data_IF_696896376452
#
_entry.id   IF_696896376452
#
_cell.length_a   1.000
_cell.length_b   1.000
_cell.length_c   1.000
_cell.angle_alpha   90.00
_cell.angle_beta   90.00
_cell.angle_gamma   90.00
#
_symmetry.space_group_name_H-M   'P 1'
#
loop_
_entity.id
_entity.type
_entity.pdbx_description
1 polymer ?
#
# COMPACT_ATOMS: atom_id res chain seq x y z
N UNK A 1 6.88 12.17 -14.61
CA UNK A 1 7.72 12.63 -13.77
C UNK A 1 7.44 12.09 -12.64
N UNK A 2 7.88 10.86 -12.13
CA UNK A 2 7.27 10.64 -10.45
C UNK A 2 7.35 11.04 -9.49
N UNK A 3 6.76 11.09 -8.68
CA UNK A 3 6.86 12.05 -6.88
C UNK A 3 8.22 11.62 -6.61
N UNK A 4 9.05 12.31 -5.87
CA UNK A 4 10.23 12.03 -4.91
C UNK A 4 9.79 11.04 -3.57
N UNK A 5 10.40 10.25 -3.03
CA UNK A 5 10.14 9.47 -1.75
C UNK A 5 11.78 9.08 -1.42
N UNK A 6 12.00 9.92 0.22
CA UNK A 6 13.21 9.16 1.15
C UNK A 6 13.28 8.40 1.75
N UNK A 7 13.94 7.78 1.27
CA UNK A 7 14.11 6.08 2.51
C UNK A 7 15.07 6.97 3.65
N UNK A 8 14.13 6.87 4.61
CA UNK A 8 15.27 6.84 6.07
C UNK A 8 15.77 5.39 6.48
N UNK A 9 17.20 5.59 6.81
CA UNK A 9 17.04 4.57 7.54
C UNK A 9 16.79 3.86 8.30
N UNK A 10 16.58 2.48 8.43
CA UNK A 10 15.27 1.61 9.95
C UNK A 10 16.05 0.84 10.12
N UNK A 11 15.33 0.09 11.09
CA UNK A 11 15.89 -1.36 11.36
C UNK A 11 14.84 -2.26 10.55
N UNK A 12 15.79 -3.39 10.34
CA UNK A 12 14.50 -4.24 9.53
C UNK A 12 14.07 -4.98 10.86
N UNK A 13 12.77 -5.58 10.39
CA UNK A 13 11.99 -5.71 11.38
C UNK A 13 11.60 -7.18 10.80
N UNK A 14 11.29 -7.82 11.59
CA UNK A 14 10.55 -9.43 10.76
C UNK A 14 9.00 -8.65 10.67
N UNK A 15 8.47 -9.92 9.37
CA UNK A 15 6.98 -9.61 9.10
C UNK A 15 6.29 -10.03 10.21
N UNK A 16 4.57 -9.13 10.60
CA UNK A 16 3.96 -9.84 11.27
C UNK A 16 2.55 -10.08 10.19
N UNK A 17 1.75 -11.19 10.80
CA UNK A 17 1.08 -11.80 9.99
C UNK A 17 -0.60 -10.98 9.89
N UNK A 18 -0.72 -9.12 8.91
CA UNK A 18 -1.74 -8.67 8.47
C UNK A 18 -1.33 -8.02 7.22
N UNK A 19 -2.50 -7.49 7.04
CA UNK A 19 -2.30 -6.90 5.88
C UNK A 19 -2.60 -5.41 6.01
N UNK A 20 -1.46 -4.42 5.87
CA UNK A 20 -1.48 -2.94 6.18
C UNK A 20 -2.62 -1.88 5.07
N UNK A 21 -3.46 -1.39 5.40
CA UNK A 21 -3.81 0.43 4.63
C UNK A 21 -3.01 1.10 5.46
N UNK A 22 -3.07 1.98 4.63
CA UNK A 22 -2.50 3.62 5.56
C UNK A 22 -2.69 4.77 4.03
N UNK A 23 -3.81 5.54 5.19
CA UNK A 23 -4.24 6.66 4.11
C UNK A 23 -5.30 7.09 4.55
N UNK A 24 -5.98 8.13 3.76
CA UNK A 24 -7.09 8.54 4.24
C UNK A 24 -8.25 7.84 4.17
N UNK A 25 -9.41 7.93 5.19
CA UNK A 25 -10.17 6.71 5.36
C UNK A 25 -11.88 7.35 4.75
N UNK A 26 -11.51 7.47 2.99
CA UNK A 26 -12.38 7.88 2.56
C UNK A 26 -12.97 6.92 1.15
N UNK A 27 -14.19 7.11 0.62
CA UNK A 27 -15.00 6.56 -0.50
C UNK A 27 -13.93 6.74 -1.77
N UNK A 28 -13.58 7.67 -2.16
CA UNK A 28 -12.40 7.48 -3.39
C UNK A 28 -11.14 6.76 -3.22
N UNK A 29 -11.15 7.03 -1.98
CA UNK A 29 -9.85 5.61 -1.32
C UNK A 29 -10.26 4.30 -1.96
N UNK A 30 -11.35 3.74 -1.69
CA UNK A 30 -12.01 2.78 -2.07
C UNK A 30 -12.22 1.67 -1.07
N UNK A 31 -12.25 2.76 0.72
CA UNK A 31 -12.27 2.12 1.70
C UNK A 31 -13.59 0.87 2.06
N UNK A 32 -14.60 1.80 1.02
CA UNK A 32 -15.76 0.77 1.55
C UNK A 32 -15.72 -0.40 0.46
N UNK A 33 -15.13 -0.44 -0.53
CA UNK A 33 -14.74 -2.07 -1.26
C UNK A 33 -13.87 -2.93 -0.31
N UNK A 34 -12.90 -2.29 0.06
CA UNK A 34 -11.65 -2.87 1.26
C UNK A 34 -12.46 -3.75 2.42
N UNK A 35 -13.60 -2.54 3.43
CA UNK A 35 -14.13 -3.09 4.54
C UNK A 35 -14.77 -4.50 4.03
N UNK A 36 -15.84 -4.03 2.82
CA UNK A 36 -16.33 -5.48 2.69
C UNK A 36 -15.73 -6.71 2.03
N UNK A 37 -14.32 -6.57 1.49
CA UNK A 37 -13.70 -7.31 1.56
C UNK A 37 -13.15 -8.11 2.73
N UNK A 38 -12.42 -7.53 3.78
CA UNK A 38 -12.41 -7.72 5.32
C UNK A 38 -12.99 -8.10 6.19
N UNK A 39 -14.82 -8.05 6.01
CA UNK A 39 -15.66 -8.53 6.22
C UNK A 39 -15.93 -9.90 6.17
N UNK A 40 -15.45 -10.80 4.25
CA UNK A 40 -15.43 -11.60 3.52
C UNK A 40 -14.09 -12.51 3.84
N UNK A 41 -13.45 -11.91 4.47
CA UNK A 41 -11.79 -12.35 4.87
C UNK A 41 -11.60 -12.56 6.56
N UNK A 42 -12.54 -13.14 7.51
CA UNK A 42 -12.34 -13.21 8.38
C UNK A 42 -11.11 -13.55 9.38
N UNK A 43 -10.26 -14.77 8.04
CA UNK A 43 -9.31 -14.99 8.95
C UNK A 43 -8.39 -14.07 8.75
N UNK A 44 -8.19 -13.06 8.19
CA UNK A 44 -6.74 -12.44 7.80
C UNK A 44 -6.85 -11.11 8.64
N UNK A 45 -5.98 -11.13 9.25
CA UNK A 45 -6.09 -9.41 10.60
C UNK A 45 -5.51 -8.52 9.27
N UNK A 46 -5.82 -7.28 9.48
CA UNK A 46 -5.68 -6.08 9.14
C UNK A 46 -5.47 -4.92 9.82
N UNK A 47 -4.40 -4.16 9.47
CA UNK A 47 -4.03 -2.94 10.23
C UNK A 47 -4.38 -1.71 9.15
N UNK A 48 -5.25 -0.69 9.96
CA UNK A 48 -5.64 0.14 9.02
C UNK A 48 -4.63 1.29 9.86
N UNK A 49 -3.82 2.17 9.28
CA UNK A 49 -3.32 3.01 9.48
C UNK A 49 -3.63 4.71 8.93
N UNK A 50 -5.07 5.39 9.79
CA UNK A 50 -5.06 6.81 8.95
C UNK A 50 -6.22 7.75 9.64
N UNK A 51 -6.73 8.12 9.27
CA UNK A 51 -8.24 9.08 9.68
C UNK A 51 -9.62 9.44 8.06
N UNK A 52 -10.55 9.73 8.66
CA UNK A 52 -11.25 10.05 7.62
C UNK A 52 -12.72 9.48 8.04
N UNK A 53 -13.57 9.95 7.38
CA UNK A 53 -14.98 10.02 7.63
C UNK A 53 -15.43 8.57 7.60
N UNK A 54 -14.69 7.68 7.27
CA UNK A 54 -15.36 5.66 7.53
C UNK A 54 -14.53 5.56 8.68
N UNK A 55 -14.03 6.21 9.33
CA UNK A 55 -13.49 5.43 10.92
C UNK A 55 -14.13 4.94 11.65
N UNK A 56 -15.52 5.07 11.98
CA UNK A 56 -16.73 4.53 12.30
C UNK A 56 -17.08 3.46 11.63
N UNK A 57 -16.93 3.24 10.64
CA UNK A 57 -17.46 1.72 9.72
C UNK A 57 -16.35 0.72 9.92
N UNK A 58 -15.16 1.55 10.10
CA UNK A 58 -14.03 0.58 10.05
C UNK A 58 -13.70 -0.23 11.45
N UNK A 59 -13.97 0.99 12.35
CA UNK A 59 -14.15 0.04 13.74
C UNK A 59 -14.90 -0.98 14.36
N UNK A 60 -16.08 -1.17 13.20
CA UNK A 60 -17.08 -1.93 13.12
C UNK A 60 -17.12 -3.51 12.88
N UNK A 61 -15.48 -3.79 12.08
CA UNK A 61 -15.19 -4.82 11.38
C UNK A 61 -14.03 -5.68 12.11
N UNK A 62 -14.56 -6.67 13.11
CA UNK A 62 -13.69 -7.24 13.91
C UNK A 62 -12.03 -8.10 13.37
N UNK A 63 -11.65 -8.22 12.82
CA UNK A 63 -10.25 -8.33 11.92
C UNK A 63 -9.61 -7.27 11.17
N UNK A 64 -10.68 -5.88 11.72
CA UNK A 64 -9.57 -5.01 11.42
C UNK A 64 -9.35 -3.97 12.69
N UNK A 65 -7.67 -3.81 12.91
CA UNK A 65 -7.06 -2.92 14.01
C UNK A 65 -6.72 -1.71 13.23
N UNK A 66 -7.96 -0.83 14.08
CA UNK A 66 -7.50 0.50 13.74
C UNK A 66 -6.77 1.26 14.26
N UNK A 67 -6.25 1.52 14.25
CA UNK A 67 -4.22 2.48 15.05
C UNK A 67 -4.54 4.10 14.56
N UNK A 68 -5.48 4.43 14.26
CA UNK A 68 -5.25 6.00 13.79
C UNK A 68 -4.46 6.58 12.89
N UNK A 69 -4.18 8.11 13.14
CA UNK A 69 -2.81 8.41 12.32
C UNK A 69 -1.87 8.29 12.84
N UNK A 70 -1.11 7.64 11.50
CA UNK A 70 0.62 7.66 12.59
C UNK A 70 1.60 8.39 11.27
N UNK A 71 2.57 8.28 11.56
CA UNK A 71 3.93 9.51 10.56
C UNK A 71 5.08 8.53 11.31
N UNK A 72 6.29 9.40 10.16
CA UNK A 72 7.92 9.02 10.94
C UNK A 72 7.91 7.56 11.27
N UNK A 73 8.49 7.36 12.49
CA UNK A 73 9.15 5.93 12.47
C UNK A 73 8.04 4.61 12.58
N UNK A 74 6.87 5.52 13.32
CA UNK A 74 5.55 4.68 13.72
C UNK A 74 5.43 4.13 12.32
N UNK A 75 5.04 4.91 11.43
CA UNK A 75 4.34 4.83 10.14
C UNK A 75 5.41 3.46 9.43
N UNK A 76 6.70 3.94 9.22
CA UNK A 76 7.90 3.17 8.68
C UNK A 76 7.46 1.23 9.24
N UNK A 77 7.89 1.57 10.82
CA UNK A 77 7.45 0.01 11.41
C UNK A 77 6.46 -0.48 10.98
N UNK A 78 5.16 -0.16 11.06
CA UNK A 78 3.69 -0.85 10.62
C UNK A 78 4.23 -1.49 9.09
N UNK A 79 4.12 -0.46 8.18
CA UNK A 79 5.24 -0.83 6.67
C UNK A 79 6.14 -2.11 6.63
N UNK A 80 7.05 -1.90 7.19
CA UNK A 80 8.24 -2.78 7.64
C UNK A 80 7.44 -4.52 7.93
N UNK A 81 6.55 -4.16 8.99
CA UNK A 81 5.85 -5.38 9.72
C UNK A 81 4.74 -6.10 8.77
N UNK A 82 4.30 -5.33 8.18
CA UNK A 82 3.34 -5.93 6.62
C UNK A 82 3.44 -7.07 6.09
N UNK A 83 2.91 -8.20 5.91
CA UNK A 83 2.94 -9.01 4.94
C UNK A 83 3.11 -8.18 3.34
N UNK A 84 2.08 -7.46 2.93
CA UNK A 84 1.77 -6.73 2.07
C UNK A 84 1.04 -5.51 2.38
N UNK A 85 1.18 -4.71 1.74
CA UNK A 85 0.06 -3.56 2.19
C UNK A 85 -1.31 -3.32 0.67
N UNK A 86 -2.05 -3.19 0.74
CA UNK A 86 -3.42 -2.74 -0.25
C UNK A 86 -3.62 -1.40 -0.67
N UNK A 87 -3.30 -0.79 -1.87
CA UNK A 87 -4.04 0.37 -2.16
C UNK A 87 -5.16 0.30 -3.03
N UNK A 88 -6.25 0.60 -2.26
CA UNK A 88 -7.73 0.06 -3.19
C UNK A 88 -8.26 1.48 -3.62
N UNK A 89 -7.64 2.67 -4.06
CA UNK A 89 -8.25 3.78 -4.94
C UNK A 89 -9.04 3.50 -5.81
N UNK A 90 -10.39 3.91 -6.05
CA UNK A 90 -11.20 3.86 -6.74
C UNK A 90 -11.66 5.34 -7.96
N UNK A 91 -10.66 6.51 -7.64
CA UNK A 91 -9.87 7.79 -8.06
C UNK A 91 -8.60 7.39 -8.49
N UNK A 92 -8.40 8.71 -9.52
CA UNK A 92 -7.26 8.80 -10.55
C UNK A 92 -6.15 9.13 -9.76
N UNK A 93 -5.59 8.41 -9.44
CA UNK A 93 -4.19 8.66 -8.46
C UNK A 93 -2.91 9.29 -9.57
N UNK A 94 -2.73 10.28 -9.12
CA UNK A 94 -1.38 10.49 -10.29
C UNK A 94 -0.10 9.39 -9.51
N UNK A 95 0.37 9.71 -8.46
CA UNK A 95 1.78 9.18 -7.90
C UNK A 95 1.73 8.94 -6.68
N UNK A 96 0.74 8.49 -5.68
CA UNK A 96 0.70 8.14 -4.53
C UNK A 96 1.54 7.29 -3.65
N UNK A 97 1.97 8.38 -2.93
CA UNK A 97 2.80 7.97 -2.08
C UNK A 97 2.73 7.05 -1.13
N UNK A 98 2.10 6.53 -0.66
CA UNK A 98 1.61 4.94 0.13
C UNK A 98 2.17 4.15 -0.62
N UNK A 99 2.13 3.98 -2.20
CA UNK A 99 2.65 2.89 -2.60
C UNK A 99 4.34 2.81 -2.30
N UNK A 100 4.84 3.99 -3.27
CA UNK A 100 6.42 3.99 -2.84
C UNK A 100 7.04 4.06 -1.91
N UNK A 101 6.27 4.52 -0.55
CA UNK A 101 6.78 4.20 0.50
C UNK A 101 7.05 2.65 0.97
N UNK A 102 5.59 2.17 0.46
CA UNK A 102 5.70 0.50 0.77
C UNK A 102 6.38 -0.17 -0.12
N UNK A 103 7.04 0.51 -1.18
CA UNK A 103 7.96 -0.78 -1.87
C UNK A 103 9.28 -0.56 -0.81
N UNK A 104 9.68 1.14 -0.88
CA UNK A 104 11.39 1.17 -0.87
C UNK A 104 11.56 0.79 0.72
N UNK A 105 10.38 0.37 1.45
CA UNK A 105 10.29 0.03 2.60
C UNK A 105 10.51 -1.64 2.92
N UNK A 106 10.37 -2.19 1.73
CA UNK A 106 10.55 -3.73 0.87
C UNK A 106 9.66 -4.05 1.48
N UNK A 107 7.85 -3.95 1.08
CA UNK A 107 6.65 -3.90 1.54
C UNK A 107 6.08 -4.31 0.39
N UNK A 108 5.38 -5.46 -0.18
CA UNK A 108 4.62 -5.47 -1.32
C UNK A 108 3.46 -4.78 -1.60
N UNK A 109 3.02 -4.61 -2.61
CA UNK A 109 1.50 -3.91 -2.79
C UNK A 109 0.21 -4.22 -3.64
N UNK A 110 -0.52 -4.90 -2.73
CA UNK A 110 -2.23 -5.09 -3.61
C UNK A 110 -2.25 -3.54 -3.92
N UNK A 111 -1.89 -3.03 -5.18
CA UNK A 111 -2.78 -1.90 -5.92
C UNK A 111 -4.25 -2.19 -6.97
N UNK A 112 -5.01 -0.96 -7.21
CA UNK A 112 -6.21 -1.01 -7.77
C UNK A 112 -5.15 -0.36 -9.30
N UNK A 113 -5.79 -1.29 -10.30
CA UNK A 113 -5.50 -0.89 -11.99
C UNK A 113 -6.44 0.35 -12.16
N UNK A 114 -5.77 1.67 -11.45
CA UNK A 114 -6.23 2.89 -12.20
C UNK A 114 -5.36 3.87 -12.01
N UNK A 115 -5.50 4.92 -13.00
CA UNK A 115 -4.61 5.83 -13.18
C UNK A 115 -2.60 5.78 -12.98
N UNK A 116 -2.28 6.38 -12.46
CA UNK A 116 -0.65 6.21 -11.77
C UNK A 116 -0.28 5.24 -10.88
N UNK A 117 -1.10 4.15 -10.73
CA UNK A 117 -1.09 3.40 -9.10
C UNK A 117 0.11 1.62 -10.56
N UNK A 118 -0.63 2.04 -11.81
CA UNK A 118 0.39 0.84 -12.37
C UNK A 118 1.53 1.15 -13.21
N UNK A 119 2.03 2.27 -12.99
CA UNK A 119 3.21 2.62 -13.34
C UNK A 119 4.23 2.61 -11.97
N UNK A 120 3.72 2.35 -11.04
CA UNK A 120 4.28 2.01 -9.80
C UNK A 120 4.74 0.66 -9.65
N UNK A 121 3.52 -0.13 -9.64
CA UNK A 121 3.91 -1.44 -8.86
C UNK A 121 4.40 -2.56 -10.56
N UNK A 122 5.66 -2.77 -10.63
CA UNK A 122 5.20 -4.46 -11.49
C UNK A 122 4.88 -5.18 -11.12
N UNK A 123 3.33 -5.57 -11.94
CA UNK A 123 2.81 -6.94 -11.50
C UNK A 123 3.06 -7.85 -11.60
N UNK A 124 3.56 -8.37 -10.33
CA UNK A 124 3.88 -10.25 -10.87
C UNK A 124 5.46 -10.23 -10.16
N UNK A 125 6.11 -8.81 -9.52
CA UNK A 125 7.52 -8.56 -9.46
C UNK A 125 8.02 -8.04 -8.21
N UNK A 126 6.92 -6.56 -7.88
CA UNK A 126 7.00 -5.74 -6.83
C UNK A 126 5.60 -5.65 -6.22
N UNK A 127 4.59 -6.41 -6.76
CA UNK A 127 3.33 -6.63 -6.08
C UNK A 127 2.11 -7.47 -7.28
N UNK A 128 1.11 -6.54 -6.83
CA UNK A 128 0.09 -7.33 -7.83
C UNK A 128 -1.06 -6.19 -8.30
N UNK A 129 -1.78 -6.33 -9.12
CA UNK A 129 -2.85 -4.93 -9.56
C UNK A 129 -4.07 -5.88 -9.83
N UNK A 130 -5.30 -5.05 -8.98
CA UNK A 130 -6.52 -5.72 -9.67
C UNK A 130 -7.24 -4.72 -9.76
N UNK A 131 -8.34 -5.08 -10.23
CA UNK A 131 -9.34 -4.30 -11.22
C UNK A 131 -10.38 -3.77 -9.78
N UNK A 132 -10.12 -1.95 -9.98
CA UNK A 132 -10.75 -0.92 -9.39
C UNK A 132 -12.07 -0.54 -9.25
N UNK A 133 -12.50 -1.21 -7.99
CA UNK A 133 -14.03 -1.14 -7.39
C UNK A 133 -14.44 -2.76 -7.48
N UNK A 134 -13.46 -3.69 -8.34
CA UNK A 134 -13.98 -5.00 -7.96
C UNK A 134 -13.62 -5.88 -6.53
N UNK A 135 -14.27 -5.68 -5.28
CA UNK A 135 -14.37 -6.12 -4.60
C UNK A 135 -14.39 -8.07 -4.63
N UNK A 136 -14.60 -8.72 -5.74
CA UNK A 136 -14.40 -10.07 -5.76
C UNK A 136 -13.17 -10.21 -6.18
N UNK A 137 -12.84 -9.49 -7.32
CA UNK A 137 -11.30 -9.83 -7.38
C UNK A 137 -9.92 -8.90 -6.53
N UNK A 138 -10.56 -8.43 -6.06
CA UNK A 138 -9.45 -7.95 -4.19
C UNK A 138 -9.81 -8.85 -3.68
N UNK A 139 -10.38 -9.62 -2.94
CA UNK A 139 -10.73 -10.56 -2.43
C UNK A 139 -10.10 -11.86 -3.23
N UNK A 140 -9.59 -11.92 -4.24
CA UNK A 140 -9.24 -13.04 -4.76
C UNK A 140 -7.22 -12.97 -4.52
N UNK A 141 -7.24 -11.26 -5.42
CA UNK A 141 -5.59 -11.22 -4.80
C UNK A 141 -5.15 -11.30 -3.54
N UNK A 142 -6.06 -10.96 -2.14
CA UNK A 142 -5.84 -10.87 -1.16
C UNK A 142 -5.83 -12.19 -0.88
N UNK A 143 -6.41 -13.09 -0.98
CA UNK A 143 -5.98 -14.61 -0.91
C UNK A 143 -5.06 -15.56 -1.27
N UNK A 144 -4.85 -15.00 -2.56
CA UNK A 144 -3.61 -15.21 -3.35
C UNK A 144 -2.64 -15.06 -2.71
N UNK A 145 -2.08 -13.70 -2.44
CA UNK A 145 -1.04 -13.20 -1.89
C UNK A 145 -0.91 -13.72 -0.23
N UNK A 146 -1.80 -13.74 0.84
CA UNK A 146 -2.05 -14.23 2.05
C UNK A 146 -1.46 -15.44 2.07
N UNK A 147 -1.79 -16.63 1.17
CA UNK A 147 -1.20 -17.79 1.41
C UNK A 147 0.23 -18.17 0.63
N UNK A 148 0.74 -17.41 -0.19
CA UNK A 148 2.08 -17.60 -0.93
C UNK A 148 3.43 -17.24 -0.13
N UNK A 149 4.12 -17.81 0.25
CA UNK A 149 4.73 -16.88 1.38
C UNK A 149 6.04 -16.71 0.30
N UNK A 150 6.05 -17.60 0.04
CA UNK A 150 7.67 -17.54 -0.78
C UNK A 150 7.46 -16.39 -1.73
N UNK A 151 6.33 -16.46 -2.98
CA UNK A 151 5.97 -15.33 -3.63
C UNK A 151 6.08 -13.79 -3.40
N UNK A 152 5.47 -13.45 -1.40
CA UNK A 152 6.06 -12.66 -1.23
C UNK A 152 6.78 -11.97 -0.51
N UNK A 153 8.02 -12.95 -0.61
CA UNK A 153 9.17 -13.44 0.15
C UNK A 153 9.76 -12.18 -1.52
N UNK A 154 9.47 -12.99 -2.23
CA UNK A 154 10.35 -12.56 -3.67
C UNK A 154 10.04 -11.12 -4.19
N UNK A 155 8.67 -10.78 -4.22
CA UNK A 155 7.93 -9.81 -4.25
C UNK A 155 8.68 -8.23 -3.12
N UNK A 156 8.91 -8.82 -1.82
CA UNK A 156 9.61 -7.93 -0.62
C UNK A 156 10.88 -7.73 -1.18
N UNK A 157 11.76 -8.61 -1.78
CA UNK A 157 13.08 -8.64 -2.12
C UNK A 157 13.72 -7.67 -3.14
N UNK A 158 12.28 -7.55 -4.61
CA UNK A 158 12.41 -7.24 -5.45
C UNK A 158 11.77 -5.42 -5.27
N UNK A 159 11.36 -5.02 -4.24
CA UNK A 159 10.93 -4.09 -3.77
C UNK A 159 12.09 -3.25 -3.13
N UNK A 160 12.69 -3.75 -2.64
CA UNK A 160 14.24 -3.22 -2.22
C UNK A 160 15.40 -2.91 -3.44
N UNK A 161 15.01 -3.32 -4.24
CA UNK A 161 15.73 -2.72 -5.63
C UNK A 161 14.73 -1.48 -6.42
N UNK A 162 13.61 -1.23 -5.81
CA UNK A 162 12.41 -0.06 -6.33
C UNK A 162 13.59 1.44 -6.08
N UNK A 163 14.34 2.10 -6.72
CA UNK A 163 14.50 2.98 -6.53
C UNK A 163 13.56 4.62 -6.68
N UNK A 164 13.37 5.34 -6.43
CA UNK A 164 13.07 6.67 -6.53
C UNK A 164 13.47 7.82 -6.67
N UNK A 165 13.65 9.17 -7.31
CA UNK A 165 14.19 10.37 -6.78
C UNK A 165 14.39 10.40 -5.95
N UNK A 166 15.41 11.32 -5.34
CA UNK A 166 15.51 12.03 -4.52
C UNK A 166 15.01 13.39 -4.58
N UNK A 167 14.51 14.12 -3.46
CA UNK A 167 14.02 15.63 -3.85
C UNK A 167 15.01 16.65 -4.58
N UNK A 168 16.11 16.55 -4.33
CA UNK A 168 17.20 17.15 -5.90
C UNK A 168 17.57 16.38 -6.59
N UNK A 169 17.28 15.12 -7.25
CA UNK A 169 17.28 14.70 -8.47
C UNK A 169 15.98 15.09 -8.99
N UNK A 170 14.79 15.12 -8.21
CA UNK A 170 13.46 15.47 -8.86
C UNK A 170 13.68 17.20 -8.71
N UNK A 171 14.03 18.06 -8.38
CA UNK A 171 13.82 19.37 -8.47
C UNK A 171 14.63 19.55 -9.79
N UNK A 172 15.67 18.85 -9.58
CA UNK A 172 16.90 19.25 -11.17
C UNK A 172 15.80 18.84 -12.45
N UNK A 173 15.11 17.80 -12.42
CA UNK A 173 14.09 17.56 -13.44
C UNK A 173 13.28 18.21 -14.15
N UNK A 174 12.55 19.02 -12.79
CA UNK A 174 11.71 20.04 -12.91
C UNK A 174 12.21 21.16 -13.83
N UNK A 175 13.66 21.50 -13.02
CA UNK A 175 14.32 22.79 -13.55
C UNK A 175 14.66 22.57 -15.71
N UNK A 176 14.73 21.23 -15.69
CA UNK A 176 15.19 20.65 -16.93
C UNK A 176 13.78 21.17 -17.76
N UNK A 177 12.66 20.80 -17.04
CA UNK A 177 11.47 20.90 -18.19
C UNK A 177 10.95 21.96 -17.93
N UNK A 178 11.34 23.18 -17.09
CA UNK A 178 10.61 24.51 -17.69
C UNK A 178 12.16 25.76 -17.98
N UNK A 179 12.97 24.94 -18.09
CA UNK A 179 14.45 25.80 -18.54
C UNK A 179 14.46 25.70 -20.39
#
# INVERSE_FOLDING_TARGET
LHNFVEKKECRQVPKEDYVLYFGRFSTEKGIDTLIQACRKLPEISFVFAGIGPLADEIDKVENIKNVGFQQGEKLVELIQKARFSVYPSEWYENCPFSVMESEIYGTPVLGAEIGGIPELIEDGITGELFESGNEQDLIKHIKSMWQKNEILSQYAANCKSVQYDTIEEYAEKLVKIYS
#
